data_IF_548442257616
#
_entry.id   IF_548442257616
#
_cell.length_a   1.000
_cell.length_b   1.000
_cell.length_c   1.000
_cell.angle_alpha   90.00
_cell.angle_beta   90.00
_cell.angle_gamma   90.00
#
_symmetry.space_group_name_H-M   'P 1'
#
loop_
_entity.id
_entity.type
_entity.pdbx_description
1 polymer ?
#
# COMPACT_ATOMS: atom_id res chain seq x y z
N UNK A 1 25.72 -17.15 -10.29
CA UNK A 1 24.41 -16.30 -9.83
C UNK A 1 23.75 -16.12 -11.32
N UNK A 2 22.82 -16.74 -11.91
CA UNK A 2 22.29 -16.30 -13.27
C UNK A 2 22.25 -15.07 -13.48
N UNK A 3 22.82 -14.66 -14.90
CA UNK A 3 22.10 -13.26 -15.11
C UNK A 3 21.00 -12.57 -15.74
N UNK A 4 20.17 -12.57 -14.33
CA UNK A 4 18.98 -12.29 -15.16
C UNK A 4 18.86 -10.55 -15.16
N UNK A 5 18.29 -10.54 -16.03
CA UNK A 5 18.04 -9.03 -16.39
C UNK A 5 16.63 -8.35 -16.05
N UNK A 6 16.70 -7.81 -14.65
CA UNK A 6 15.24 -7.10 -14.61
C UNK A 6 15.03 -6.12 -15.52
N UNK A 7 14.39 -5.51 -15.74
CA UNK A 7 13.29 -4.32 -16.14
C UNK A 7 12.61 -3.78 -14.93
N UNK A 8 13.00 -2.34 -14.72
CA UNK A 8 12.46 -1.39 -13.86
C UNK A 8 11.66 -0.29 -14.32
N UNK A 9 10.34 0.22 -14.11
CA UNK A 9 9.81 1.24 -14.86
C UNK A 9 10.42 2.13 -13.60
N UNK A 10 10.31 3.15 -14.18
CA UNK A 10 10.64 4.71 -13.11
C UNK A 10 9.71 5.56 -13.65
N UNK A 11 8.11 5.82 -12.43
CA UNK A 11 7.55 6.98 -12.33
C UNK A 11 7.85 7.81 -11.35
N UNK A 12 8.69 8.83 -11.69
CA UNK A 12 8.73 10.02 -10.97
C UNK A 12 7.77 10.85 -10.13
N UNK A 13 6.58 11.08 -11.33
CA UNK A 13 5.85 12.20 -10.48
C UNK A 13 6.25 13.45 -10.28
N UNK A 14 5.71 13.77 -9.50
CA UNK A 14 4.97 15.44 -9.42
C UNK A 14 5.49 15.54 -7.73
N UNK A 15 6.50 16.93 -7.82
CA UNK A 15 7.21 17.11 -6.50
C UNK A 15 8.65 16.81 -6.69
N UNK A 16 8.90 16.80 -5.37
CA UNK A 16 10.38 16.66 -4.79
C UNK A 16 10.81 15.04 -5.65
N UNK A 17 12.18 15.07 -6.17
CA UNK A 17 12.59 14.55 -6.83
C UNK A 17 12.73 12.88 -6.49
N UNK A 18 12.13 12.14 -5.45
CA UNK A 18 12.76 11.16 -4.36
C UNK A 18 12.83 9.81 -5.12
N UNK A 19 11.77 9.34 -6.73
CA UNK A 19 11.98 7.90 -7.36
C UNK A 19 13.25 8.31 -8.26
N UNK A 20 13.47 9.37 -8.40
CA UNK A 20 14.76 9.83 -9.49
C UNK A 20 16.22 9.57 -9.30
N UNK A 21 16.14 9.70 -7.74
CA UNK A 21 17.39 9.44 -6.95
C UNK A 21 17.42 8.15 -6.35
N UNK A 22 16.61 7.22 -6.15
CA UNK A 22 16.37 6.18 -6.11
C UNK A 22 16.72 5.14 -6.77
N UNK A 23 17.12 5.12 -8.09
CA UNK A 23 17.79 4.46 -9.07
C UNK A 23 19.04 4.53 -8.68
N UNK A 24 19.97 5.48 -8.34
CA UNK A 24 21.47 5.82 -7.58
C UNK A 24 21.40 4.67 -6.89
N UNK A 25 21.02 4.09 -5.77
CA UNK A 25 20.82 2.93 -4.97
C UNK A 25 20.92 1.74 -5.06
N UNK A 26 20.58 1.43 -6.61
CA UNK A 26 20.45 0.02 -7.11
C UNK A 26 21.89 -0.45 -7.53
N UNK A 27 22.80 -1.12 -6.47
CA UNK A 27 24.09 -1.33 -7.07
C UNK A 27 24.37 -2.53 -8.35
N UNK A 28 23.17 -2.19 -9.46
CA UNK A 28 23.85 -3.13 -10.48
C UNK A 28 23.44 -2.52 -11.73
N UNK A 29 23.75 -2.49 -13.06
CA UNK A 29 23.30 -2.46 -13.95
C UNK A 29 21.84 -2.60 -14.45
N UNK A 30 20.92 -2.42 -14.00
CA UNK A 30 19.36 -2.40 -14.36
C UNK A 30 18.90 -1.47 -14.87
N UNK A 31 17.93 -2.03 -16.21
CA UNK A 31 17.68 -1.00 -17.21
C UNK A 31 16.47 -0.42 -16.34
N UNK A 32 16.27 0.86 -16.39
CA UNK A 32 15.40 1.84 -15.76
C UNK A 32 14.38 2.46 -17.31
N UNK A 33 13.37 2.54 -17.37
CA UNK A 33 12.77 2.86 -18.30
C UNK A 33 11.62 3.85 -17.19
N UNK A 34 11.89 5.19 -17.41
CA UNK A 34 10.81 6.21 -17.24
C UNK A 34 9.45 6.58 -17.75
N UNK A 35 8.69 6.95 -17.61
CA UNK A 35 7.05 6.85 -17.93
C UNK A 35 6.24 7.94 -16.95
N UNK A 36 5.77 8.73 -18.02
CA UNK A 36 5.07 9.98 -17.52
C UNK A 36 4.19 9.52 -16.16
N UNK A 37 3.67 9.88 -14.91
CA UNK A 37 2.36 9.93 -14.22
C UNK A 37 1.88 11.27 -13.55
N UNK A 38 1.15 11.55 -12.85
CA UNK A 38 0.85 12.33 -11.90
C UNK A 38 0.40 13.43 -13.06
N UNK A 39 0.01 14.93 -12.51
CA UNK A 39 0.46 16.16 -13.04
C UNK A 39 1.48 16.11 -14.08
N UNK A 40 2.48 15.49 -14.41
CA UNK A 40 3.75 15.79 -15.33
C UNK A 40 3.40 14.96 -16.54
N UNK A 41 2.28 13.61 -16.59
CA UNK A 41 1.80 13.40 -17.59
C UNK A 41 0.27 14.06 -17.67
N UNK A 42 -0.46 14.87 -17.14
CA UNK A 42 -1.66 15.05 -17.46
C UNK A 42 -0.96 16.55 -18.34
N UNK A 43 -0.41 17.71 -17.61
CA UNK A 43 0.14 18.24 -19.08
C UNK A 43 0.50 18.22 -20.26
N UNK A 44 0.63 16.62 -20.99
CA UNK A 44 1.21 16.30 -21.87
C UNK A 44 0.18 15.63 -22.36
N UNK A 45 -0.67 14.59 -21.38
CA UNK A 45 -1.64 13.75 -22.20
C UNK A 45 -3.07 13.82 -22.02
N UNK A 46 -3.55 15.09 -21.02
CA UNK A 46 -4.62 15.49 -20.48
C UNK A 46 -5.34 13.96 -19.27
N UNK A 47 -4.86 13.10 -18.87
CA UNK A 47 -4.36 12.22 -18.60
C UNK A 47 -3.09 12.08 -16.94
N UNK A 48 -3.48 10.97 -15.79
CA UNK A 48 -3.01 11.27 -15.02
C UNK A 48 -2.00 10.03 -14.98
N UNK A 49 -2.58 8.88 -15.51
CA UNK A 49 -2.17 7.70 -16.18
C UNK A 49 -2.28 7.12 -17.36
N UNK A 50 -1.20 8.31 -18.53
CA UNK A 50 -1.87 7.20 -19.96
C UNK A 50 -1.59 6.05 -19.73
N UNK A 51 -2.23 5.79 -20.97
CA UNK A 51 -1.96 4.15 -22.06
C UNK A 51 -0.37 3.54 -21.77
N UNK A 52 0.41 4.65 -22.13
CA UNK A 52 2.05 4.18 -22.57
C UNK A 52 2.74 4.54 -21.07
N UNK A 53 2.15 4.36 -20.35
CA UNK A 53 2.50 4.45 -18.78
C UNK A 53 2.22 3.15 -18.64
N UNK A 54 0.75 2.82 -18.88
CA UNK A 54 0.43 1.68 -18.49
C UNK A 54 1.32 0.52 -19.03
N UNK A 55 1.39 0.71 -20.22
CA UNK A 55 1.98 -0.51 -20.86
C UNK A 55 3.32 -0.40 -20.98
N UNK A 56 4.14 0.26 -20.61
CA UNK A 56 5.75 0.46 -20.02
C UNK A 56 5.64 0.03 -18.51
N UNK A 57 4.59 -0.60 -17.68
CA UNK A 57 4.70 -1.00 -16.14
C UNK A 57 4.60 -2.57 -16.57
N UNK A 58 3.35 -2.65 -17.44
CA UNK A 58 3.27 -4.06 -17.95
C UNK A 58 4.43 -4.92 -18.72
N UNK A 59 5.22 -4.31 -19.02
CA UNK A 59 6.34 -4.76 -20.25
C UNK A 59 7.47 -4.74 -18.95
N UNK A 60 7.44 -4.28 -17.63
CA UNK A 60 8.47 -3.89 -16.82
C UNK A 60 8.46 -5.54 -15.09
N UNK A 61 9.44 -5.60 -14.71
CA UNK A 61 9.66 -6.94 -13.73
C UNK A 61 8.96 -5.94 -12.44
N UNK A 62 9.16 -4.67 -12.44
CA UNK A 62 8.88 -3.83 -11.21
C UNK A 62 8.76 -2.26 -11.45
N UNK A 63 8.19 -1.25 -10.32
CA UNK A 63 7.75 -0.09 -10.74
C UNK A 63 8.42 0.63 -9.25
N UNK A 64 9.33 1.47 -9.64
CA UNK A 64 10.02 2.49 -8.55
C UNK A 64 9.07 3.95 -8.74
N UNK A 65 8.21 3.73 -8.22
CA UNK A 65 7.04 5.06 -7.79
C UNK A 65 7.49 5.86 -7.03
N UNK A 66 7.44 7.59 -7.35
CA UNK A 66 7.82 8.35 -6.90
C UNK A 66 6.69 9.12 -6.05
N UNK A 67 6.25 10.39 -6.38
CA UNK A 67 5.07 10.85 -5.65
C UNK A 67 4.22 11.32 -6.64
N UNK A 68 3.15 11.46 -6.36
CA UNK A 68 1.52 11.99 -7.03
C UNK A 68 1.30 13.11 -6.58
N UNK A 69 0.48 14.17 -6.55
CA UNK A 69 -0.37 15.12 -5.71
C UNK A 69 0.81 16.78 -5.85
N UNK A 70 -0.06 17.42 -6.16
CA UNK A 70 0.04 19.24 -6.32
C UNK A 70 0.03 19.86 -4.93
N UNK A 71 0.01 21.07 -5.45
CA UNK A 71 -0.22 22.15 -3.87
C UNK A 71 -2.04 21.57 -3.36
N UNK A 72 -1.99 21.93 -1.92
CA UNK A 72 -3.38 21.83 -1.81
C UNK A 72 -4.20 22.63 -1.77
N UNK A 73 -3.89 23.86 -2.33
CA UNK A 73 -5.24 25.37 -2.97
C UNK A 73 -5.37 24.50 -4.12
N UNK A 74 -4.48 24.01 -4.71
CA UNK A 74 -4.57 23.79 -6.17
C UNK A 74 -5.29 22.40 -6.21
N UNK A 75 -6.25 21.74 -5.40
CA UNK A 75 -6.47 20.25 -5.69
C UNK A 75 -7.83 20.50 -6.59
N UNK A 76 -8.49 21.55 -7.05
CA UNK A 76 -9.32 21.68 -7.57
C UNK A 76 -8.83 22.09 -9.56
N UNK A 77 -7.76 22.30 -10.05
CA UNK A 77 -7.49 22.36 -10.80
C UNK A 77 -7.47 21.17 -11.66
N UNK A 78 -7.81 20.65 -12.81
CA UNK A 78 -7.30 19.62 -14.07
C UNK A 78 -6.34 18.98 -13.76
N UNK A 79 -5.23 19.56 -13.29
CA UNK A 79 -4.12 18.84 -13.49
C UNK A 79 -3.73 17.96 -11.94
N UNK A 80 -3.81 18.71 -11.00
CA UNK A 80 -3.72 17.97 -9.88
C UNK A 80 -4.91 17.32 -9.45
N UNK A 81 -6.48 17.70 -9.60
CA UNK A 81 -7.81 16.89 -9.36
C UNK A 81 -7.71 15.31 -9.63
N UNK A 82 -7.98 14.66 -8.13
CA UNK A 82 -7.67 13.26 -7.93
C UNK A 82 -6.64 12.76 -8.86
N UNK A 83 -5.50 13.41 -8.63
CA UNK A 83 -4.67 12.79 -9.67
C UNK A 83 -3.68 11.55 -8.74
N UNK A 84 -3.62 11.51 -7.07
CA UNK A 84 -3.72 10.37 -6.43
C UNK A 84 -4.09 9.48 -6.51
N UNK A 85 -5.56 9.56 -6.86
CA UNK A 85 -6.61 8.47 -7.06
C UNK A 85 -6.52 8.33 -8.35
N UNK A 86 -6.24 8.68 -10.07
CA UNK A 86 -6.35 8.39 -11.10
C UNK A 86 -4.80 7.69 -11.12
N UNK A 87 -4.07 8.10 -10.94
CA UNK A 87 -2.74 7.20 -11.34
C UNK A 87 -2.05 6.36 -10.33
N UNK A 88 -2.49 6.58 -8.60
CA UNK A 88 -1.99 5.37 -7.65
C UNK A 88 -3.17 4.31 -7.46
N UNK A 89 -4.47 4.06 -7.36
CA UNK A 89 -5.70 3.81 -7.37
C UNK A 89 -5.80 2.83 -8.68
N UNK A 90 -5.63 3.78 -9.90
CA UNK A 90 -5.45 2.98 -11.09
C UNK A 90 -3.85 2.34 -11.58
N UNK A 91 -2.64 2.17 -11.39
CA UNK A 91 -2.00 1.15 -10.93
C UNK A 91 -2.43 0.45 -10.42
N UNK A 92 -2.94 0.57 -8.90
CA UNK A 92 -3.26 -0.71 -7.98
C UNK A 92 -4.14 -1.95 -8.79
N UNK A 93 -5.31 -1.06 -9.40
CA UNK A 93 -6.17 -1.84 -9.97
C UNK A 93 -5.39 -2.60 -11.16
N UNK A 94 -4.95 -1.50 -12.29
CA UNK A 94 -4.67 -2.51 -13.61
C UNK A 94 -3.74 -3.89 -13.31
N UNK A 95 -3.00 -3.72 -12.10
CA UNK A 95 -1.94 -5.08 -11.95
C UNK A 95 -1.94 -5.73 -10.48
N UNK A 96 -3.60 -5.39 -10.07
CA UNK A 96 -3.97 -5.78 -9.13
C UNK A 96 -3.22 -6.57 -7.53
N UNK A 97 -2.20 -5.33 -7.39
CA UNK A 97 -1.19 -4.98 -6.19
C UNK A 97 -1.97 -4.59 -5.00
N UNK A 98 -2.53 -5.94 -4.67
CA UNK A 98 -3.84 -6.62 -3.72
C UNK A 98 -2.98 -6.19 -1.79
N UNK A 99 -1.24 -5.81 -1.74
CA UNK A 99 -0.90 -6.30 -0.71
C UNK A 99 0.38 -4.54 -0.43
N UNK A 100 0.08 -3.52 -0.09
CA UNK A 100 1.07 -2.93 0.73
C UNK A 100 1.66 -3.41 1.81
N UNK A 101 2.64 -2.87 2.11
CA UNK A 101 4.15 -3.34 2.93
C UNK A 101 4.23 -2.01 3.83
N UNK A 102 3.83 -2.19 4.71
CA UNK A 102 4.86 -0.65 5.75
C UNK A 102 5.61 -1.18 6.41
N UNK A 103 7.16 -1.34 6.46
CA UNK A 103 7.96 -1.34 7.48
C UNK A 103 7.47 -0.20 8.71
N UNK A 104 7.18 0.05 9.98
CA UNK A 104 7.46 0.73 10.78
C UNK A 104 9.09 0.16 11.77
N UNK A 105 9.78 1.12 11.85
CA UNK A 105 11.25 0.30 12.74
C UNK A 105 11.60 1.68 13.33
N UNK A 106 11.60 1.95 14.79
CA UNK A 106 12.26 2.76 15.00
C UNK A 106 13.87 2.25 15.60
N UNK A 107 14.61 3.01 15.01
CA UNK A 107 16.05 2.03 15.50
C UNK A 107 16.61 3.11 16.30
N UNK A 108 16.83 2.08 17.43
CA UNK A 108 17.79 2.39 18.69
C UNK A 108 18.67 3.40 19.23
N UNK A 109 19.18 3.97 17.71
CA UNK A 109 20.10 4.90 17.95
C UNK A 109 19.61 6.44 17.38
N UNK A 110 18.43 6.30 16.97
CA UNK A 110 17.18 7.59 16.74
C UNK A 110 16.29 8.13 17.73
N UNK A 111 16.30 7.32 18.92
CA UNK A 111 14.91 7.62 19.50
C UNK A 111 14.59 9.12 19.56
N UNK A 112 15.26 9.95 19.99
CA UNK A 112 15.05 11.22 19.87
C UNK A 112 14.12 12.14 18.39
N UNK A 113 14.05 11.36 17.35
CA UNK A 113 13.11 11.71 16.35
C UNK A 113 12.32 11.27 15.91
N UNK A 114 11.51 10.51 17.10
CA UNK A 114 10.06 9.27 17.80
C UNK A 114 9.63 10.66 18.64
N UNK A 115 8.28 10.94 18.57
CA UNK A 115 7.17 11.83 19.40
C UNK A 115 6.90 10.84 21.19
N UNK A 116 6.99 9.44 20.28
CA UNK A 116 7.18 8.59 21.90
C UNK A 116 7.87 8.88 22.76
N UNK A 117 7.79 8.90 24.20
CA UNK A 117 8.75 8.88 25.08
C UNK A 117 9.53 7.70 25.50
N UNK A 118 11.01 8.16 25.31
CA UNK A 118 12.18 7.06 24.92
C UNK A 118 12.26 5.31 25.95
N UNK A 119 11.30 5.68 27.33
CA UNK A 119 11.13 4.69 28.46
C UNK A 119 10.20 3.29 26.97
N UNK A 120 9.33 4.26 26.34
CA UNK A 120 8.72 3.18 25.43
C UNK A 120 9.50 2.33 24.26
N UNK A 121 9.89 3.27 23.96
CA UNK A 121 10.67 3.14 21.97
C UNK A 121 12.11 2.47 22.69
N UNK A 122 12.85 2.20 24.17
CA UNK A 122 13.99 2.14 24.31
C UNK A 122 14.45 0.68 23.71
N UNK A 123 13.55 -0.49 23.84
CA UNK A 123 13.72 -1.64 22.97
C UNK A 123 13.61 -1.87 21.37
N UNK A 124 13.76 -0.24 20.76
CA UNK A 124 13.74 -0.61 19.39
C UNK A 124 11.84 -0.88 19.17
N UNK A 125 11.22 -0.43 18.05
CA UNK A 125 9.85 -0.95 17.45
C UNK A 125 10.12 -1.24 16.22
N UNK A 126 9.82 -2.60 15.65
CA UNK A 126 10.07 -3.36 14.37
C UNK A 126 9.27 -3.93 14.33
N UNK A 127 7.84 -3.25 13.68
CA UNK A 127 6.32 -3.87 13.00
C UNK A 127 6.40 -3.37 11.57
N UNK A 128 5.49 -4.16 10.66
CA UNK A 128 5.44 -4.55 9.38
C UNK A 128 4.10 -4.44 9.37
N UNK A 129 3.27 -3.38 8.49
CA UNK A 129 1.82 -3.21 8.54
C UNK A 129 1.72 -3.70 7.25
N UNK A 130 0.75 -4.76 7.00
CA UNK A 130 0.05 -4.88 5.78
C UNK A 130 -0.86 -5.02 5.65
N UNK A 131 -1.59 -4.06 4.25
CA UNK A 131 -2.70 -3.58 4.05
C UNK A 131 -3.18 -4.20 2.92
N UNK A 132 -4.55 -4.39 2.98
CA UNK A 132 -4.86 -4.83 1.62
C UNK A 132 -5.53 -3.09 0.63
N UNK A 133 -5.93 -2.99 -0.32
CA UNK A 133 -5.21 -2.11 -1.58
C UNK A 133 -6.27 -2.10 -3.20
N UNK A 134 -6.94 -3.50 -2.80
CA UNK A 134 -7.77 -2.98 -3.94
C UNK A 134 -8.96 -3.71 -3.72
N UNK A 135 -9.90 -3.81 -2.67
CA UNK A 135 -10.58 -3.94 -2.06
C UNK A 135 -11.40 -3.16 -1.34
N UNK A 136 -12.97 -3.64 -1.11
CA UNK A 136 -13.43 -2.43 0.26
C UNK A 136 -13.99 -1.21 0.26
N UNK A 137 -13.98 -0.35 1.20
CA UNK A 137 -14.74 0.91 0.56
C UNK A 137 -13.95 1.83 -0.51
N UNK A 138 -12.77 1.77 -0.56
CA UNK A 138 -12.23 2.21 -1.51
C UNK A 138 -12.44 2.12 -3.04
N UNK A 139 -13.13 0.83 -3.46
CA UNK A 139 -13.08 0.05 -4.84
C UNK A 139 -14.82 -0.06 -4.55
N UNK A 140 -15.70 0.22 -3.83
CA UNK A 140 -16.79 -0.27 -3.30
C UNK A 140 -18.08 0.68 -4.16
N UNK A 141 -18.84 0.53 -4.02
CA UNK A 141 -19.97 1.53 -4.51
C UNK A 141 -20.36 2.82 -3.56
N UNK A 142 -20.14 3.74 -4.31
CA UNK A 142 -20.47 5.56 -4.23
C UNK A 142 -21.76 6.42 -4.44
N UNK A 143 -22.15 6.91 -3.69
CA UNK A 143 -23.40 7.68 -4.25
C UNK A 143 -23.88 9.05 -3.46
N UNK A 144 -23.92 9.80 -3.70
CA UNK A 144 -24.63 11.18 -3.20
C UNK A 144 -26.27 11.28 -3.83
N UNK A 145 -26.98 11.41 -3.03
CA UNK A 145 -28.07 11.62 -3.09
C UNK A 145 -28.88 12.83 -2.11
N UNK A 146 -28.81 13.56 -2.52
CA UNK A 146 -29.56 15.33 -2.04
C UNK A 146 -28.00 15.52 -0.40
N UNK A 147 -28.86 15.30 0.62
CA UNK A 147 -28.38 15.04 1.77
C UNK A 147 -27.76 14.02 2.51
N UNK A 148 -27.38 12.81 1.59
CA UNK A 148 -27.62 11.51 2.07
C UNK A 148 -26.35 11.03 0.68
N UNK A 149 -25.33 10.46 1.64
CA UNK A 149 -24.43 9.55 1.22
C UNK A 149 -24.05 8.39 1.72
N UNK A 150 -23.65 7.32 0.74
CA UNK A 150 -23.49 6.11 0.57
C UNK A 150 -21.87 5.20 0.43
N UNK A 151 -21.64 4.62 1.24
CA UNK A 151 -20.02 3.81 0.89
C UNK A 151 -20.28 2.57 0.87
N UNK A 152 -19.98 1.52 0.22
CA UNK A 152 -20.65 -0.32 0.32
C UNK A 152 -19.21 -0.19 0.62
N UNK A 153 -18.78 -1.31 1.87
CA UNK A 153 -17.42 -1.78 2.07
C UNK A 153 -17.76 -3.55 1.71
N UNK A 154 -17.23 -3.66 0.79
CA UNK A 154 -17.58 -5.11 0.80
C UNK A 154 -16.25 -6.07 0.25
N UNK A 155 -16.30 -7.50 0.66
CA UNK A 155 -14.84 -8.00 0.60
C UNK A 155 -15.44 -9.86 0.17
N UNK A 156 -14.24 -10.45 -0.67
CA UNK A 156 -14.79 -11.47 -0.73
C UNK A 156 -13.73 -12.20 -0.20
N UNK A 157 -13.91 -13.43 -0.17
CA UNK A 157 -12.53 -14.56 0.86
C UNK A 157 -11.57 -14.65 0.13
N UNK A 158 -11.70 -14.85 -1.78
CA UNK A 158 -10.66 -15.08 -2.35
C UNK A 158 -9.64 -13.47 -2.36
N UNK A 159 -9.98 -12.16 -2.34
CA UNK A 159 -9.43 -10.86 -1.80
C UNK A 159 -8.94 -11.26 -0.85
N UNK A 160 -9.55 -11.59 0.58
CA UNK A 160 -8.82 -11.39 1.88
C UNK A 160 -7.97 -12.21 2.00
N UNK A 161 -7.83 -13.81 1.40
CA UNK A 161 -7.05 -14.82 1.36
C UNK A 161 -5.28 -14.03 1.29
N UNK A 162 -5.23 -13.50 -0.16
CA UNK A 162 -4.20 -12.90 -0.83
C UNK A 162 -3.04 -12.00 -0.06
N UNK A 163 -3.24 -10.79 0.78
CA UNK A 163 -2.79 -10.11 1.43
C UNK A 163 -2.99 -11.21 2.82
N UNK A 164 -3.82 -12.03 3.53
CA UNK A 164 -3.81 -12.86 4.54
C UNK A 164 -2.77 -13.80 4.90
N UNK A 165 -2.17 -14.29 3.42
CA UNK A 165 -1.58 -15.55 2.82
C UNK A 165 0.22 -14.38 3.39
N UNK A 166 -0.08 -13.63 2.35
CA UNK A 166 0.97 -12.44 2.35
C UNK A 166 1.87 -12.20 3.91
N UNK A 167 0.84 -11.95 4.67
CA UNK A 167 0.83 -11.54 6.19
C UNK A 167 1.40 -12.29 6.73
N UNK A 168 0.96 -13.32 6.35
CA UNK A 168 1.33 -15.20 7.74
C UNK A 168 2.50 -14.99 7.00
N UNK A 169 3.03 -15.36 5.84
CA UNK A 169 4.54 -15.72 5.48
C UNK A 169 5.52 -14.80 5.90
N UNK A 170 5.04 -13.54 5.97
CA UNK A 170 6.07 -12.37 6.43
C UNK A 170 6.32 -12.52 7.68
N UNK A 171 5.03 -12.92 8.83
CA UNK A 171 4.78 -13.32 9.87
C UNK A 171 6.18 -14.20 10.84
N UNK A 172 5.68 -15.25 9.77
CA UNK A 172 6.83 -16.94 10.02
C UNK A 172 8.09 -16.39 9.77
N UNK A 173 8.48 -15.63 8.40
CA UNK A 173 9.56 -15.27 8.48
C UNK A 173 10.54 -13.95 9.53
N UNK A 174 9.22 -13.60 10.42
CA UNK A 174 9.71 -12.75 11.45
C UNK A 174 9.64 -13.30 12.67
N UNK A 175 8.81 -12.60 13.86
CA UNK A 175 8.96 -13.03 15.12
C UNK A 175 7.32 -13.88 15.43
N UNK A 176 7.13 -14.78 14.67
CA UNK A 176 5.61 -15.77 14.09
C UNK A 176 4.63 -14.92 15.56
N UNK A 177 4.30 -13.10 15.05
CA UNK A 177 3.26 -12.88 15.64
C UNK A 177 2.62 -11.91 14.64
N UNK A 178 1.51 -12.72 14.43
CA UNK A 178 0.48 -11.60 13.56
C UNK A 178 -1.03 -11.50 14.10
N UNK A 179 -0.82 -10.24 13.54
CA UNK A 179 -2.38 -9.06 14.25
C UNK A 179 -3.23 -8.73 13.43
N UNK A 180 -4.45 -8.89 13.64
CA UNK A 180 -5.62 -8.78 12.55
C UNK A 180 -6.19 -7.42 13.08
N UNK A 181 -6.60 -6.54 12.70
CA UNK A 181 -6.97 -5.45 13.40
C UNK A 181 -8.29 -5.16 12.24
N UNK A 182 -9.28 -5.28 13.08
CA UNK A 182 -10.48 -5.50 12.19
C UNK A 182 -11.88 -4.67 12.92
N UNK A 183 -13.04 -4.41 13.12
CA UNK A 183 -14.14 -4.49 13.84
C UNK A 183 -15.01 -5.22 13.95
N UNK A 184 -14.91 -6.66 13.98
CA UNK A 184 -15.61 -7.40 13.94
C UNK A 184 -16.93 -7.78 15.22
N UNK A 185 -16.62 -6.87 15.97
CA UNK A 185 -17.67 -6.51 16.80
C UNK A 185 -18.83 -5.96 16.16
N UNK A 186 -18.82 -4.97 15.24
CA UNK A 186 -19.91 -4.36 14.37
C UNK A 186 -20.11 -4.90 12.90
N UNK A 187 -18.80 -4.89 12.17
CA UNK A 187 -19.11 -5.48 10.54
C UNK A 187 -19.02 -6.72 10.27
N UNK A 188 -20.04 -7.29 9.32
CA UNK A 188 -19.85 -8.53 8.94
C UNK A 188 -18.86 -9.17 8.25
N UNK A 189 -17.83 -7.65 7.04
CA UNK A 189 -17.04 -7.67 6.72
C UNK A 189 -15.50 -8.37 7.53
N UNK A 190 -15.62 -7.63 8.85
CA UNK A 190 -14.45 -7.88 9.59
C UNK A 190 -14.63 -9.24 10.17
N UNK A 191 -15.92 -10.14 10.32
CA UNK A 191 -16.19 -11.20 10.58
C UNK A 191 -15.63 -12.28 9.79
N UNK A 192 -15.83 -12.15 8.78
CA UNK A 192 -15.44 -12.39 6.88
C UNK A 192 -13.46 -12.68 7.16
N UNK A 193 -13.43 -11.24 7.20
CA UNK A 193 -11.58 -11.37 7.67
C UNK A 193 -10.81 -12.36 8.89
N UNK A 194 -11.88 -12.09 10.19
CA UNK A 194 -11.40 -13.42 11.24
C UNK A 194 -11.42 -14.79 10.50
N UNK A 195 -12.77 -14.87 9.68
CA UNK A 195 -12.68 -16.36 9.54
C UNK A 195 -11.27 -16.95 8.73
N UNK A 196 -11.55 -16.29 7.25
CA UNK A 196 -10.52 -15.94 6.35
C UNK A 196 -8.54 -16.34 6.88
N UNK A 197 -8.47 -15.25 8.21
CA UNK A 197 -7.71 -15.41 8.89
C UNK A 197 -7.03 -17.10 9.50
N UNK A 198 -8.05 -17.39 10.43
CA UNK A 198 -8.24 -18.69 11.03
C UNK A 198 -7.60 -19.78 9.62
N UNK A 199 -8.36 -19.57 8.56
CA UNK A 199 -8.69 -20.40 7.87
C UNK A 199 -6.87 -20.84 7.39
N UNK A 200 -6.65 -19.14 6.83
CA UNK A 200 -5.12 -19.62 6.86
C UNK A 200 -3.88 -20.18 7.80
N UNK A 201 -4.25 -19.64 8.83
CA UNK A 201 -3.25 -19.92 9.74
C UNK A 201 -3.81 -21.69 10.76
N UNK A 202 -4.68 -21.85 9.81
CA UNK A 202 -5.13 -23.49 10.56
C UNK A 202 -3.96 -24.45 10.86
N UNK A 203 -2.72 -24.34 10.24
CA UNK A 203 -1.55 -25.31 9.78
C UNK A 203 -0.60 -25.40 11.06
N UNK A 204 -0.79 -24.30 11.56
CA UNK A 204 0.39 -23.61 12.44
C UNK A 204 0.58 -23.19 13.56
N UNK A 205 0.58 -24.27 14.81
CA UNK A 205 0.48 -24.17 16.11
C UNK A 205 1.80 -22.64 16.50
N UNK A 206 2.61 -22.63 15.86
CA UNK A 206 3.83 -22.24 15.95
C UNK A 206 3.50 -20.25 15.99
N UNK A 207 2.24 -19.73 15.94
CA UNK A 207 1.66 -18.73 15.21
C UNK A 207 0.98 -17.97 15.97
N UNK A 208 1.25 -16.87 16.72
CA UNK A 208 0.58 -16.49 17.81
C UNK A 208 -0.39 -15.13 16.90
N UNK A 209 -2.00 -15.66 16.65
CA UNK A 209 -2.88 -14.97 16.06
C UNK A 209 -3.62 -14.35 17.09
N UNK A 210 -3.70 -12.56 17.11
CA UNK A 210 -4.42 -11.52 18.18
C UNK A 210 -5.53 -10.79 17.03
N UNK A 211 -6.60 -11.18 17.53
CA UNK A 211 -7.63 -9.97 16.93
C UNK A 211 -7.70 -8.66 17.51
N UNK A 212 -7.43 -7.85 17.04
CA UNK A 212 -7.58 -6.30 17.61
C UNK A 212 -8.64 -5.56 16.96
N UNK A 213 -9.59 -5.33 17.97
CA UNK A 213 -10.42 -4.04 17.26
C UNK A 213 -9.67 -2.65 16.49
N UNK A 214 -10.06 -1.85 15.96
CA UNK A 214 -9.30 -0.76 15.35
C UNK A 214 -8.87 0.52 16.63
N UNK A 215 -9.85 0.37 16.87
CA UNK A 215 -10.40 1.19 18.19
C UNK A 215 -9.38 1.02 19.29
N UNK A 216 -9.06 -0.35 19.89
CA UNK A 216 -7.75 -0.59 20.89
C UNK A 216 -6.83 -0.95 20.01
N UNK A 217 -6.00 -0.92 19.08
CA UNK A 217 -5.06 -0.60 18.26
C UNK A 217 -4.45 0.57 18.14
N UNK A 218 -5.29 1.71 18.05
CA UNK A 218 -4.62 3.00 17.86
C UNK A 218 -4.38 3.44 19.39
N UNK A 219 -4.77 2.46 20.70
CA UNK A 219 -4.45 2.67 22.19
C UNK A 219 -2.77 1.72 22.58
N UNK A 220 -2.65 1.02 21.72
CA UNK A 220 -1.42 -0.03 21.63
C UNK A 220 -0.31 0.34 20.57
#
# INVERSE_FOLDING_TARGET
MSGQTYKIAVLPGDGSRGAADGGRAVPAPVPFITALCGGAAYEQHQTHLPQSTVDTVAASDAVLFGSVGGPTDAQEDPNWKDAQKNCLLGLHKNFQLAVNIRPATIYSMLPALSPLKTSIIANGVDMVIVRELVSGIYFGEHSTNGDTATDVMKYTEAEIAKPMKFAFETAMNRFKRLTVVDKANVLDCSRLWRNVAKDVTKSDECLCLIGAAFTSMLMY
#
